data_IF_482322694468
#
_entry.id   IF_482322694468
#
_cell.length_a   1.000
_cell.length_b   1.000
_cell.length_c   1.000
_cell.angle_alpha   90.00
_cell.angle_beta   90.00
_cell.angle_gamma   90.00
#
_symmetry.space_group_name_H-M   'P 1'
#
loop_
_entity.id
_entity.type
_entity.pdbx_description
1 polymer ?
#
# COMPACT_ATOMS: atom_id res chain seq x y z
N UNK A 1 -10.70 -19.13 7.79
CA UNK A 1 -10.42 -18.31 6.65
C UNK A 1 -9.93 -19.32 5.19
N UNK A 2 -10.31 -18.83 4.04
CA UNK A 2 -10.42 -19.50 2.50
C UNK A 2 -9.31 -18.38 2.03
N UNK A 3 -8.52 -19.52 1.10
CA UNK A 3 -7.34 -18.37 0.82
C UNK A 3 -7.22 -18.51 -0.33
N UNK A 4 -7.04 -17.50 -2.02
CA UNK A 4 -6.99 -17.63 -3.09
C UNK A 4 -5.80 -17.08 -3.61
N UNK A 5 -4.93 -17.79 -5.29
CA UNK A 5 -4.24 -16.46 -5.99
C UNK A 5 -4.55 -15.28 -5.80
N UNK A 6 -3.66 -13.95 -5.50
CA UNK A 6 -4.06 -12.94 -6.55
C UNK A 6 -3.12 -13.05 -7.81
N UNK A 7 -3.89 -13.56 -8.69
CA UNK A 7 -3.97 -13.68 -10.21
C UNK A 7 -2.66 -14.07 -10.58
N UNK A 8 -1.35 -14.18 -11.10
CA UNK A 8 -0.48 -14.55 -11.30
C UNK A 8 0.61 -14.08 -11.14
N UNK A 9 0.79 -13.61 -9.30
CA UNK A 9 2.09 -13.01 -8.08
C UNK A 9 2.65 -14.29 -7.77
N UNK A 10 1.93 -15.44 -7.51
CA UNK A 10 2.25 -16.58 -7.15
C UNK A 10 2.02 -16.65 -5.19
N UNK A 11 1.45 -15.43 -5.24
CA UNK A 11 0.98 -15.01 -3.68
C UNK A 11 -0.33 -15.32 -3.12
N UNK A 12 -0.76 -16.29 -2.03
CA UNK A 12 -2.31 -16.48 -1.48
C UNK A 12 -2.34 -15.50 -0.39
N UNK A 13 -3.84 -14.92 -1.03
CA UNK A 13 -4.19 -14.18 0.05
C UNK A 13 -5.68 -14.50 0.49
N UNK A 14 -5.97 -14.04 1.88
CA UNK A 14 -6.83 -14.43 2.82
C UNK A 14 -8.37 -13.42 1.53
N UNK A 15 -9.46 -14.45 1.26
CA UNK A 15 -10.49 -13.67 0.09
C UNK A 15 -10.85 -12.25 0.78
N UNK A 16 -10.71 -12.02 2.11
CA UNK A 16 -10.62 -10.46 1.94
C UNK A 16 -9.57 -10.08 2.88
N UNK A 17 -9.65 -8.38 2.61
CA UNK A 17 -8.41 -7.69 2.63
C UNK A 17 -8.58 -7.18 3.80
N UNK A 18 -7.85 -6.54 4.92
CA UNK A 18 -8.06 -5.91 5.80
C UNK A 18 -7.51 -4.39 4.91
N UNK A 19 -8.46 -3.40 4.99
CA UNK A 19 -8.03 -1.85 4.48
C UNK A 19 -7.65 -0.74 6.22
N UNK A 20 -6.75 -0.51 5.84
CA UNK A 20 -5.53 0.12 6.87
C UNK A 20 -6.01 1.64 7.03
N UNK A 21 -6.90 1.90 5.78
CA UNK A 21 -7.05 3.86 5.99
C UNK A 21 -7.58 4.40 7.54
N UNK A 22 -8.33 3.66 8.12
CA UNK A 22 -8.74 3.75 9.33
C UNK A 22 -7.82 4.03 10.54
N UNK A 23 -6.41 3.09 10.25
CA UNK A 23 -5.41 3.29 11.27
C UNK A 23 -4.03 4.41 11.07
N UNK A 24 -4.60 5.25 11.96
CA UNK A 24 -3.64 6.49 11.73
C UNK A 24 -3.78 7.89 12.65
N UNK A 25 -2.41 8.64 12.77
CA UNK A 25 -3.09 9.68 13.92
C UNK A 25 -4.04 10.80 13.16
N UNK A 26 -4.82 11.15 14.06
CA UNK A 26 -5.66 12.06 13.59
C UNK A 26 -5.25 13.13 13.73
N UNK A 27 -4.31 14.07 14.67
CA UNK A 27 -3.51 14.71 13.86
C UNK A 27 -2.92 15.29 13.14
N UNK A 28 -2.29 14.02 12.44
CA UNK A 28 -1.29 14.49 10.72
C UNK A 28 -2.07 14.69 9.60
N UNK A 29 -3.16 14.00 9.29
CA UNK A 29 -4.56 14.25 8.43
C UNK A 29 -5.29 14.14 9.13
N UNK A 30 -6.33 14.85 9.25
CA UNK A 30 -7.64 14.82 10.19
C UNK A 30 -8.71 13.70 9.49
N UNK A 31 -9.01 12.33 9.65
CA UNK A 31 -10.19 12.12 9.38
C UNK A 31 -10.99 11.65 10.50
N UNK A 32 -12.03 12.15 9.96
CA UNK A 32 -13.28 11.60 11.32
C UNK A 32 -13.23 9.98 11.98
N UNK A 33 -12.88 9.08 11.00
CA UNK A 33 -12.70 7.76 10.95
C UNK A 33 -11.64 7.37 11.59
N UNK A 34 -10.64 8.30 11.79
CA UNK A 34 -8.96 7.70 11.98
C UNK A 34 -8.93 7.05 13.52
N UNK A 35 -8.48 6.50 13.77
CA UNK A 35 -8.60 5.24 14.85
C UNK A 35 -6.31 5.22 15.68
N UNK A 36 -6.25 5.91 16.16
CA UNK A 36 -4.83 6.05 16.72
C UNK A 36 -4.07 4.56 17.05
N UNK A 37 -2.85 4.22 17.55
CA UNK A 37 -2.32 2.96 17.23
C UNK A 37 -3.11 1.82 18.31
N UNK A 38 -3.30 2.70 19.37
CA UNK A 38 -3.85 1.88 20.48
C UNK A 38 -5.74 1.25 20.24
N UNK A 39 -6.51 2.27 19.79
CA UNK A 39 -7.35 2.12 19.25
C UNK A 39 -7.46 0.81 17.89
N UNK A 40 -6.60 0.84 17.23
CA UNK A 40 -6.04 0.08 16.00
C UNK A 40 -5.76 -1.73 16.25
N UNK A 41 -4.84 -1.76 17.08
CA UNK A 41 -4.35 -2.68 17.35
C UNK A 41 -5.49 -3.65 17.58
N UNK A 42 -6.40 -3.95 18.46
CA UNK A 42 -7.39 -4.92 18.67
C UNK A 42 -8.20 -5.52 17.47
N UNK A 43 -8.31 -4.40 16.64
CA UNK A 43 -8.61 -4.57 14.94
C UNK A 43 -7.66 -5.57 13.82
N UNK A 44 -6.69 -5.16 14.25
CA UNK A 44 -5.21 -5.84 13.62
C UNK A 44 -5.21 -7.00 14.16
N UNK A 45 -5.17 -7.41 15.28
CA UNK A 45 -5.11 -8.97 16.47
C UNK A 45 -6.27 -9.62 15.87
N UNK A 46 -7.80 -9.21 16.24
CA UNK A 46 -9.27 -9.98 15.63
C UNK A 46 -9.14 -10.47 14.14
N UNK A 47 -8.57 -9.57 13.36
CA UNK A 47 -8.41 -10.23 11.48
C UNK A 47 -7.06 -11.23 11.33
N UNK A 48 -6.04 -10.67 12.27
CA UNK A 48 -5.15 -12.12 12.05
C UNK A 48 -5.55 -13.31 12.91
N UNK A 49 -6.37 -13.21 14.05
CA UNK A 49 -6.90 -14.49 14.54
C UNK A 49 -7.93 -14.76 13.61
N UNK A 50 -8.36 -14.37 13.21
CA UNK A 50 -9.82 -14.41 11.90
C UNK A 50 -9.02 -15.34 10.61
N UNK A 51 -7.93 -15.12 10.42
CA UNK A 51 -6.66 -16.01 9.13
C UNK A 51 -6.77 -14.94 8.15
N UNK A 52 -7.25 -13.56 8.60
CA UNK A 52 -6.87 -12.37 7.39
C UNK A 52 -5.18 -12.47 7.03
N UNK A 53 -4.89 -12.66 6.19
CA UNK A 53 -3.52 -12.27 5.69
C UNK A 53 -2.91 -11.17 4.76
N UNK A 54 -4.31 -10.83 3.77
CA UNK A 54 -4.41 -9.74 3.19
C UNK A 54 -4.10 -7.87 3.82
N UNK A 55 -3.10 -7.60 4.02
CA UNK A 55 -3.61 -5.94 4.78
C UNK A 55 -3.14 -4.74 3.38
N UNK A 56 -3.97 -3.97 3.26
CA UNK A 56 -3.96 -2.74 2.24
C UNK A 56 -3.86 -1.68 3.23
N UNK A 57 -2.65 -0.79 2.84
CA UNK A 57 -2.44 0.63 2.99
C UNK A 57 -1.74 1.43 2.04
N UNK A 58 -1.75 2.95 2.43
CA UNK A 58 -1.05 3.83 1.08
C UNK A 58 -0.24 5.14 2.33
N UNK A 59 0.80 5.48 1.35
CA UNK A 59 1.15 6.52 1.85
C UNK A 59 1.11 7.78 2.23
N UNK A 60 -0.17 7.91 2.01
CA UNK A 60 -1.02 9.42 2.16
C UNK A 60 -1.75 9.14 3.14
N UNK A 61 -2.24 7.88 3.72
CA UNK A 61 -3.28 7.55 4.82
C UNK A 61 -2.81 8.18 6.32
N UNK A 62 -3.33 9.13 6.62
CA UNK A 62 -2.95 9.85 8.25
C UNK A 62 -1.53 10.16 8.30
N UNK A 63 -1.31 10.55 6.62
CA UNK A 63 -0.31 11.44 6.34
C UNK A 63 1.38 10.90 6.86
N UNK A 64 0.93 9.16 6.19
CA UNK A 64 1.83 8.46 6.55
C UNK A 64 1.45 7.64 7.85
N UNK A 65 1.12 8.08 8.87
CA UNK A 65 0.97 7.40 9.84
C UNK A 65 0.28 5.98 9.92
N UNK A 66 -0.60 6.06 9.29
CA UNK A 66 -0.97 4.64 8.58
C UNK A 66 -0.35 3.38 8.28
N UNK A 67 0.78 3.80 7.76
CA UNK A 67 1.80 2.90 7.47
C UNK A 67 2.75 2.48 8.36
N UNK A 68 2.95 3.04 9.15
CA UNK A 68 3.87 3.54 10.75
C UNK A 68 3.37 2.40 11.93
N UNK A 69 1.47 2.63 11.69
CA UNK A 69 1.20 1.72 12.97
C UNK A 69 0.59 0.50 12.23
N UNK A 70 0.29 0.17 11.21
CA UNK A 70 0.13 -0.93 10.34
C UNK A 70 1.26 -1.80 10.71
N UNK A 71 2.55 -1.28 10.05
CA UNK A 71 4.16 -1.93 9.99
C UNK A 71 4.50 -2.40 11.15
N UNK A 72 3.90 -1.66 12.33
CA UNK A 72 4.51 -1.75 13.95
C UNK A 72 3.48 -2.97 14.33
N UNK A 73 2.45 -2.99 14.31
CA UNK A 73 1.66 -3.72 14.57
C UNK A 73 1.42 -5.33 14.28
N UNK A 74 1.99 -5.28 12.88
CA UNK A 74 1.83 -6.60 11.89
C UNK A 74 3.42 -6.99 12.46
N UNK A 75 4.69 -6.62 12.60
CA UNK A 75 5.55 -6.98 13.07
C UNK A 75 6.00 -7.44 14.75
N UNK A 76 4.68 -6.98 15.50
CA UNK A 76 4.85 -7.38 16.89
C UNK A 76 3.72 -8.77 16.69
N UNK A 77 2.67 -8.79 15.65
CA UNK A 77 1.81 -9.71 15.69
C UNK A 77 1.79 -11.06 15.24
N UNK A 78 2.44 -10.69 14.05
CA UNK A 78 2.52 -11.91 13.11
C UNK A 78 3.99 -12.09 12.18
N UNK A 79 3.88 -13.18 11.65
CA UNK A 79 5.32 -13.93 10.54
C UNK A 79 5.13 -12.96 9.68
N UNK A 80 6.46 -12.36 8.79
CA UNK A 80 6.35 -11.17 7.94
C UNK A 80 5.95 -12.57 6.50
N UNK A 81 6.73 -13.45 6.53
CA UNK A 81 6.55 -14.45 5.40
C UNK A 81 4.89 -15.28 5.54
N UNK A 82 4.09 -15.29 6.23
CA UNK A 82 2.82 -15.79 6.45
C UNK A 82 1.99 -14.25 6.03
N UNK A 83 2.14 -13.14 6.32
CA UNK A 83 1.48 -12.02 5.45
C UNK A 83 1.78 -11.28 4.02
N UNK A 84 0.53 -10.84 3.52
CA UNK A 84 0.80 -9.89 2.18
C UNK A 84 0.29 -8.75 2.81
N UNK A 85 1.21 -7.48 2.43
CA UNK A 85 1.45 -6.08 2.79
C UNK A 85 1.33 -5.24 1.30
N UNK A 86 0.11 -5.00 1.00
CA UNK A 86 -0.04 -3.97 -0.14
C UNK A 86 0.15 -2.75 0.58
N UNK A 87 1.15 -1.88 -0.56
CA UNK A 87 1.08 -0.08 -0.53
C UNK A 87 0.91 0.20 -1.92
N UNK A 88 0.63 1.90 -1.24
CA UNK A 88 0.25 2.81 -2.56
C UNK A 88 1.12 3.81 -2.86
N UNK A 89 1.86 4.67 -3.84
CA UNK A 89 2.24 5.51 -4.18
C UNK A 89 1.29 7.06 -5.12
N UNK A 90 1.31 8.18 -4.63
CA UNK A 90 0.49 8.90 -5.64
C UNK A 90 0.23 10.25 -4.71
N UNK A 91 -0.06 10.29 -3.64
CA UNK A 91 -0.64 11.51 -3.00
C UNK A 91 0.70 11.66 -2.27
N UNK A 92 1.53 13.24 -2.06
CA UNK A 92 2.64 13.72 -1.12
C UNK A 92 2.12 13.58 0.31
N UNK A 93 3.02 12.83 0.92
CA UNK A 93 2.27 12.34 2.35
C UNK A 93 2.93 13.56 3.29
N UNK A 94 3.68 14.19 2.86
CA UNK A 94 4.80 15.21 3.66
C UNK A 94 5.00 16.38 2.67
N UNK A 95 4.92 17.68 2.97
CA UNK A 95 5.15 19.01 2.16
C UNK A 95 6.07 19.06 1.51
N UNK A 96 6.73 18.46 0.34
CA UNK A 96 7.85 18.95 -0.02
C UNK A 96 8.11 18.34 -1.38
N UNK A 97 8.91 18.59 -2.16
CA UNK A 97 9.46 18.53 -3.84
C UNK A 97 9.30 17.23 -4.25
N UNK A 98 9.18 16.44 -4.78
CA UNK A 98 8.88 14.99 -5.59
C UNK A 98 8.96 14.11 -4.12
N UNK A 99 7.34 14.41 -3.55
CA UNK A 99 7.10 13.46 -2.64
C UNK A 99 6.05 12.85 -3.27
N UNK A 100 4.87 13.12 -4.11
CA UNK A 100 3.77 12.92 -4.83
C UNK A 100 3.89 12.75 -6.22
N UNK A 101 3.07 12.58 -6.91
CA UNK A 101 2.60 11.96 -8.52
C UNK A 101 4.04 10.49 -8.84
N UNK A 102 3.87 10.51 -10.02
CA UNK A 102 4.33 9.13 -10.73
C UNK A 102 5.70 9.09 -11.03
N UNK A 103 6.41 10.76 -10.93
CA UNK A 103 7.69 10.64 -11.83
C UNK A 103 8.48 9.21 -10.94
N UNK A 104 9.93 9.19 -12.13
CA UNK A 104 10.72 8.02 -11.10
C UNK A 104 10.98 8.11 -10.23
N UNK A 105 11.67 9.39 -9.94
CA UNK A 105 12.14 10.09 -9.06
C UNK A 105 11.13 9.69 -7.58
N UNK A 106 9.97 10.26 -7.81
CA UNK A 106 8.64 10.38 -6.55
C UNK A 106 8.47 8.75 -6.78
N UNK A 107 8.00 7.72 -7.26
CA UNK A 107 8.47 6.41 -7.09
C UNK A 107 9.25 5.79 -6.41
N UNK A 108 10.58 5.90 -6.32
CA UNK A 108 11.84 5.40 -5.80
C UNK A 108 11.71 5.42 -4.87
N UNK A 109 11.62 7.22 -4.27
CA UNK A 109 11.22 7.87 -2.91
C UNK A 109 10.12 6.90 -2.07
N UNK A 110 8.77 6.93 -2.79
CA UNK A 110 8.13 6.46 -2.04
C UNK A 110 8.09 5.17 -1.92
N UNK A 111 8.72 3.95 -2.42
CA UNK A 111 8.99 3.33 -2.15
C UNK A 111 9.64 3.31 -0.59
N UNK A 112 11.55 3.88 -0.83
CA UNK A 112 12.16 3.94 0.10
C UNK A 112 11.12 4.25 1.59
N UNK A 113 10.85 5.30 1.41
CA UNK A 113 9.79 6.41 2.12
C UNK A 113 8.59 5.19 3.09
N UNK A 114 8.09 4.28 2.59
CA UNK A 114 7.20 3.64 2.95
C UNK A 114 7.61 2.55 3.35
N UNK A 115 8.50 1.98 2.96
CA UNK A 115 9.51 0.32 3.73
C UNK A 115 10.28 0.93 5.31
N UNK A 116 10.66 2.26 5.44
CA UNK A 116 11.01 3.00 6.50
C UNK A 116 9.80 2.90 7.76
N UNK A 117 8.34 3.47 7.07
CA UNK A 117 7.70 3.78 7.98
C UNK A 117 7.01 2.52 8.35
N UNK A 118 6.61 1.58 7.61
CA UNK A 118 6.39 0.21 8.01
C UNK A 118 7.42 -0.96 8.80
N UNK A 119 8.60 -0.04 8.30
CA UNK A 119 9.48 -1.04 9.13
C UNK A 119 10.26 -2.40 8.87
N UNK A 120 10.11 -2.18 7.67
CA UNK A 120 9.87 -3.86 6.74
C UNK A 120 11.10 -3.65 5.54
N UNK A 121 11.35 -4.91 5.16
CA UNK A 121 12.53 -5.08 4.11
C UNK A 121 12.28 -4.83 2.90
N UNK A 122 10.94 -5.11 2.57
CA UNK A 122 9.73 -5.72 1.34
C UNK A 122 8.39 -5.39 1.45
N UNK A 123 7.81 -5.14 0.33
CA UNK A 123 6.27 -5.14 0.37
C UNK A 123 5.87 -6.35 -0.74
N UNK A 124 4.75 -6.53 -0.81
CA UNK A 124 4.22 -7.78 -1.25
C UNK A 124 3.90 -7.55 -2.60
N UNK A 125 3.15 -6.05 -2.42
CA UNK A 125 2.08 -5.27 -3.55
C UNK A 125 2.62 -3.65 -3.59
N UNK A 126 3.21 -3.14 -4.41
CA UNK A 126 3.03 -1.82 -4.49
C UNK A 126 2.53 -1.48 -6.09
N UNK A 127 1.95 -0.12 -5.54
CA UNK A 127 0.53 0.01 -6.45
C UNK A 127 0.46 1.50 -6.59
N UNK A 128 0.40 2.16 -7.33
CA UNK A 128 -0.26 3.78 -8.45
C UNK A 128 -1.83 4.10 -7.39
N UNK A 129 -1.78 4.69 -6.47
CA UNK A 129 -2.96 5.01 -6.22
C UNK A 129 -4.09 5.77 -7.05
N UNK A 130 -3.32 6.64 -7.92
CA UNK A 130 -4.33 7.65 -9.14
C UNK A 130 -3.06 7.24 -10.34
N UNK A 131 -4.18 7.42 -11.53
CA UNK A 131 -3.71 7.78 -13.01
C UNK A 131 -2.45 9.69 -12.51
N UNK A 132 -1.49 9.56 -13.39
CA UNK A 132 -0.84 10.79 -13.49
C UNK A 132 -0.69 11.41 -14.58
N UNK A 133 -1.49 12.80 -14.86
CA UNK A 133 -1.55 12.81 -16.22
C UNK A 133 -0.22 13.69 -16.82
N UNK A 134 0.71 13.92 -15.45
CA UNK A 134 1.65 14.38 -15.90
C UNK A 134 2.99 13.81 -16.03
N UNK A 135 3.24 12.70 -15.49
CA UNK A 135 4.05 12.02 -16.19
C UNK A 135 4.05 10.86 -17.05
N UNK A 136 4.85 11.04 -18.47
CA UNK A 136 4.56 9.59 -19.46
C UNK A 136 4.09 8.43 -19.04
N UNK A 137 3.29 7.67 -19.44
CA UNK A 137 3.02 6.18 -18.65
C UNK A 137 4.12 5.53 -18.84
N UNK A 138 4.99 5.53 -20.09
CA UNK A 138 6.22 5.32 -20.19
C UNK A 138 7.41 4.84 -19.24
N UNK A 139 7.36 6.30 -18.45
CA UNK A 139 8.39 6.42 -17.45
C UNK A 139 8.11 5.48 -16.38
N UNK A 140 6.14 6.08 -16.06
CA UNK A 140 5.96 5.40 -14.79
C UNK A 140 6.38 3.79 -15.02
N UNK A 141 5.29 3.58 -15.62
CA UNK A 141 5.73 1.88 -15.85
C UNK A 141 7.14 1.09 -15.83
N UNK A 142 8.42 2.08 -16.44
CA UNK A 142 9.65 1.43 -16.35
C UNK A 142 10.31 1.66 -15.08
N UNK A 143 9.60 2.53 -14.07
CA UNK A 143 10.16 2.97 -13.09
C UNK A 143 9.46 1.95 -12.10
N UNK A 144 8.35 1.35 -12.26
CA UNK A 144 7.68 0.29 -11.88
C UNK A 144 8.30 -0.88 -11.61
N UNK A 145 8.95 -1.35 -12.91
CA UNK A 145 9.35 -2.73 -13.50
C UNK A 145 10.61 -2.56 -12.51
N UNK A 146 11.69 -1.76 -13.11
CA UNK A 146 12.84 -1.25 -12.33
C UNK A 146 12.92 -1.46 -10.37
N UNK A 147 11.58 -1.10 -9.30
CA UNK A 147 11.75 -1.21 -8.73
C UNK A 147 11.32 -2.89 -7.72
N UNK A 148 11.09 -3.51 -9.04
CA UNK A 148 10.85 -5.00 -8.73
C UNK A 148 12.19 -5.51 -9.42
N UNK A 149 12.82 -4.78 -10.11
CA UNK A 149 14.35 -5.53 -10.63
C UNK A 149 15.60 -5.45 -9.96
N UNK A 150 15.38 -4.07 -9.40
CA UNK A 150 16.54 -3.42 -8.78
C UNK A 150 16.39 -4.17 -7.18
N UNK A 151 15.32 -4.21 -6.58
CA UNK A 151 15.02 -4.89 -5.30
C UNK A 151 14.89 -6.53 -5.41
N UNK A 152 14.82 -7.59 -6.60
CA UNK A 152 15.45 -8.86 -6.64
C UNK A 152 17.08 -9.29 -6.70
N UNK A 153 17.38 -8.26 -6.59
CA UNK A 153 18.85 -8.13 -6.75
C UNK A 153 19.87 -8.40 -5.05
N UNK A 154 18.75 -7.14 -4.28
CA UNK A 154 19.30 -7.07 -3.05
C UNK A 154 18.36 -7.83 -1.80
N UNK A 155 17.09 -8.32 -2.11
CA UNK A 155 15.93 -8.51 -1.14
C UNK A 155 15.78 -10.06 -1.62
N UNK A 156 15.59 -11.11 -1.34
CA UNK A 156 14.72 -12.13 -1.50
C UNK A 156 13.26 -12.01 -1.61
N UNK A 157 12.21 -11.60 -2.17
CA UNK A 157 10.93 -12.62 -2.33
C UNK A 157 10.09 -11.35 -3.25
N UNK A 158 9.20 -11.53 -4.08
CA UNK A 158 8.52 -11.36 -5.08
C UNK A 158 7.51 -9.94 -5.28
N UNK A 159 8.04 -9.17 -5.21
CA UNK A 159 7.08 -7.67 -5.33
C UNK A 159 6.58 -7.80 -6.90
N UNK A 160 5.40 -8.45 -6.57
CA UNK A 160 4.25 -8.03 -7.82
C UNK A 160 3.69 -6.96 -7.74
N UNK A 161 3.87 -6.05 -9.01
CA UNK A 161 2.99 -4.50 -8.45
C UNK A 161 1.68 -5.55 -10.04
N UNK A 162 0.83 -5.50 -9.00
CA UNK A 162 -0.79 -5.28 -9.45
C UNK A 162 -1.30 -3.99 -9.95
N UNK A 163 -1.17 -2.85 -10.99
CA UNK A 163 -1.49 -2.59 -11.34
C UNK A 163 -3.18 -2.32 -11.71
N UNK A 164 -3.78 -1.77 -10.64
CA UNK A 164 -5.17 -1.25 -10.17
C UNK A 164 -5.16 0.23 -10.74
N UNK A 165 -5.43 -0.01 -12.07
CA UNK A 165 -5.92 2.39 -11.70
C UNK A 165 -7.66 2.11 -11.23
N UNK A 166 -7.76 2.49 -10.34
CA UNK A 166 -8.77 3.06 -9.57
C UNK A 166 -9.07 4.81 -10.02
N UNK A 167 -9.31 4.91 -11.34
CA UNK A 167 -9.30 6.20 -12.25
C UNK A 167 -9.93 6.15 -13.29
N UNK A 168 -10.45 5.37 -13.99
CA UNK A 168 -11.38 5.35 -15.37
C UNK A 168 -12.63 6.08 -14.58
N UNK A 169 -13.19 6.20 -13.49
CA UNK A 169 -14.20 6.70 -13.27
C UNK A 169 -14.41 8.33 -12.79
N UNK A 170 -12.98 9.16 -13.20
CA UNK A 170 -12.82 10.35 -13.31
C UNK A 170 -13.46 11.18 -14.82
N UNK A 171 -13.81 9.88 -15.77
CA UNK A 171 -13.88 10.50 -16.87
C UNK A 171 -15.52 10.99 -17.19
N UNK A 172 -15.88 12.24 -17.16
CA UNK A 172 -17.57 12.78 -17.09
C UNK A 172 -18.69 12.19 -18.19
N UNK A 173 -17.92 11.38 -19.24
CA UNK A 173 -18.68 10.28 -20.06
C UNK A 173 -18.97 8.71 -19.65
N UNK A 174 -18.32 7.96 -18.41
CA UNK A 174 -18.63 6.79 -18.04
C UNK A 174 -19.42 6.26 -16.92
N UNK A 175 -21.00 6.51 -17.26
CA UNK A 175 -21.90 5.50 -16.47
C UNK A 175 -21.29 3.99 -15.71
N UNK A 176 -21.06 4.37 -14.70
CA UNK A 176 -20.62 2.67 -13.59
C UNK A 176 -21.88 2.56 -13.02
N UNK A 177 -22.78 1.48 -12.93
CA UNK A 177 -23.66 0.82 -12.29
C UNK A 177 -23.37 0.28 -10.77
N UNK A 178 -23.65 0.62 -9.28
CA UNK A 178 -23.78 0.30 -8.18
C UNK A 178 -23.62 -1.30 -8.25
N UNK A 179 -22.62 -1.98 -8.09
CA UNK A 179 -22.71 -3.72 -7.02
C UNK A 179 -22.07 -3.40 -5.62
#
# INVERSE_FOLDING_TARGET
MKYVNLGRSGLKVSRLCLGCMSYGEPERLPQPWSLDEKASRPLIRQALEAGINFFDTANIYSGGSSEEITGKALREMARRDEIVVATKTFFPWRNSPNTGFLSRKAIFQSIDDSLMRLGMDYVDLFQIHRFDYSTPVEETMEALHDVVNYRWELARLATSINISITGLADNPGTEVLPI
#
